data_IF_045466138950
#
_entry.id   IF_045466138950
#
_cell.length_a   1.000
_cell.length_b   1.000
_cell.length_c   1.000
_cell.angle_alpha   90.00
_cell.angle_beta   90.00
_cell.angle_gamma   90.00
#
_symmetry.space_group_name_H-M   'P 1'
#
loop_
_entity.id
_entity.type
_entity.pdbx_description
1 polymer ?
#
# COMPACT_ATOMS: atom_id res chain seq x y z
N UNK A 1 2.20 14.84 29.59
CA UNK A 1 1.58 16.40 29.56
C UNK A 1 0.11 15.50 29.46
N UNK A 2 -0.70 16.19 29.59
CA UNK A 2 -2.49 15.77 29.91
C UNK A 2 -2.83 16.18 28.12
N UNK A 3 -3.59 14.98 27.70
CA UNK A 3 -4.08 15.04 26.38
C UNK A 3 -5.48 16.03 26.71
N UNK A 4 -5.23 17.43 26.70
CA UNK A 4 -6.76 17.87 26.41
C UNK A 4 -7.18 17.56 25.26
N UNK A 5 -8.41 16.98 25.55
CA UNK A 5 -9.34 16.91 24.59
C UNK A 5 -9.52 18.30 23.95
N UNK A 6 -9.10 18.40 22.81
CA UNK A 6 -9.32 19.84 21.74
C UNK A 6 -11.09 19.84 21.27
N UNK A 7 -11.19 20.80 21.89
CA UNK A 7 -12.57 20.92 22.00
C UNK A 7 -12.72 21.57 20.24
N UNK A 8 -12.95 21.13 19.20
CA UNK A 8 -13.09 21.34 17.86
C UNK A 8 -14.67 22.33 17.43
N UNK A 9 -15.41 22.44 18.44
CA UNK A 9 -16.12 23.09 18.25
C UNK A 9 -15.86 24.61 18.60
N UNK A 10 -15.95 24.71 20.04
CA UNK A 10 -14.72 26.18 20.52
C UNK A 10 -13.60 26.36 19.56
N UNK A 11 -13.04 25.69 19.14
CA UNK A 11 -11.89 25.90 18.13
C UNK A 11 -12.50 26.74 16.56
N UNK A 12 -13.07 26.28 16.18
CA UNK A 12 -14.51 26.41 14.99
C UNK A 12 -14.78 27.99 15.13
N UNK A 13 -15.49 28.39 16.67
CA UNK A 13 -16.10 29.30 16.71
C UNK A 13 -15.09 30.69 17.29
N UNK A 14 -14.54 30.17 17.80
CA UNK A 14 -13.44 31.39 18.22
C UNK A 14 -12.56 31.47 17.09
N UNK A 15 -12.33 30.94 16.14
CA UNK A 15 -11.43 30.61 14.79
C UNK A 15 -12.59 31.91 14.06
N UNK A 16 -14.31 31.74 13.81
CA UNK A 16 -14.93 32.10 13.76
C UNK A 16 -14.54 33.79 13.44
N UNK A 17 -14.61 34.22 15.11
CA UNK A 17 -14.61 35.43 15.72
C UNK A 17 -13.42 36.62 15.51
N UNK A 18 -12.01 35.76 14.69
CA UNK A 18 -11.11 36.42 14.92
C UNK A 18 -10.01 35.88 15.53
N UNK A 19 -10.25 35.28 16.20
CA UNK A 19 -9.01 34.72 17.27
C UNK A 19 -7.75 33.88 16.45
N UNK A 20 -7.13 34.60 15.98
CA UNK A 20 -5.58 34.16 15.62
C UNK A 20 -4.94 32.65 15.74
N UNK A 21 -4.77 32.78 17.52
CA UNK A 21 -4.43 31.36 17.98
C UNK A 21 -5.37 29.99 17.37
N UNK A 22 -6.43 30.68 17.79
CA UNK A 22 -7.72 29.73 17.24
C UNK A 22 -7.42 28.93 16.18
N UNK A 23 -7.31 30.02 15.19
CA UNK A 23 -7.14 29.97 13.58
C UNK A 23 -5.86 28.95 13.62
N UNK A 24 -4.78 29.79 14.11
CA UNK A 24 -3.71 28.50 13.60
C UNK A 24 -3.81 27.03 14.30
N UNK A 25 -4.44 26.44 15.53
CA UNK A 25 -4.67 25.31 16.05
C UNK A 25 -5.44 24.66 15.38
N UNK A 26 -6.36 25.21 14.49
CA UNK A 26 -7.52 24.52 13.82
C UNK A 26 -6.89 24.22 12.38
N UNK A 27 -6.00 25.36 11.91
CA UNK A 27 -5.25 24.86 10.69
C UNK A 27 -4.02 24.00 10.59
N UNK A 28 -3.53 23.48 12.09
CA UNK A 28 -2.41 22.69 12.25
C UNK A 28 -3.39 21.76 12.47
N UNK A 29 -4.36 21.17 13.10
CA UNK A 29 -5.36 20.21 13.05
C UNK A 29 -5.61 19.33 12.00
N UNK A 30 -6.33 20.34 10.53
CA UNK A 30 -6.27 20.22 9.97
C UNK A 30 -5.32 19.42 8.70
N UNK A 31 -4.58 19.98 9.08
CA UNK A 31 -3.23 19.51 8.67
C UNK A 31 -2.37 18.25 8.43
N UNK A 32 -2.71 17.88 9.79
CA UNK A 32 -2.56 16.73 10.59
C UNK A 32 -3.61 15.81 10.06
N UNK A 33 -4.68 15.92 9.72
CA UNK A 33 -6.25 14.99 9.44
C UNK A 33 -5.97 14.70 7.93
N UNK A 34 -5.07 15.83 7.46
CA UNK A 34 -5.04 15.19 6.06
C UNK A 34 -4.00 14.53 5.78
N UNK A 35 -2.45 14.51 6.58
CA UNK A 35 -1.26 13.75 6.62
C UNK A 35 -1.80 12.29 6.62
N UNK A 36 -2.92 11.91 7.78
CA UNK A 36 -3.31 10.97 8.43
C UNK A 36 -4.16 10.42 7.06
N UNK A 37 -5.43 10.68 7.10
CA UNK A 37 -5.63 10.51 5.67
C UNK A 37 -5.04 10.25 4.17
N UNK A 38 -3.90 10.90 3.96
CA UNK A 38 -2.78 10.53 2.92
C UNK A 38 -2.44 8.81 3.11
N UNK A 39 -1.67 8.58 4.44
CA UNK A 39 -0.58 8.07 4.99
C UNK A 39 -1.93 6.81 4.52
N UNK A 40 -3.19 6.54 5.17
CA UNK A 40 -3.86 5.72 5.14
C UNK A 40 -4.14 5.07 4.01
N UNK A 41 -4.72 5.80 2.77
CA UNK A 41 -4.99 5.65 1.42
C UNK A 41 -3.57 5.53 0.77
N UNK A 42 -2.73 5.62 1.39
CA UNK A 42 -1.08 4.90 0.66
C UNK A 42 -1.28 3.48 0.79
N UNK A 43 -1.24 2.83 2.48
CA UNK A 43 -1.57 2.14 2.90
C UNK A 43 -2.32 0.84 2.08
N UNK A 44 -3.62 1.44 1.63
CA UNK A 44 -5.10 0.66 1.44
C UNK A 44 -4.28 0.44 -0.21
N UNK A 45 -3.73 1.44 -0.67
CA UNK A 45 -3.12 1.38 -2.15
C UNK A 45 -2.03 0.20 -2.09
N UNK A 46 -1.48 -0.07 -1.29
CA UNK A 46 -0.33 -0.85 -1.19
C UNK A 46 -0.96 -2.35 -0.83
N UNK A 47 -2.05 -2.17 0.55
CA UNK A 47 -2.58 -3.57 0.44
C UNK A 47 -3.33 -4.04 -0.65
N UNK A 48 -4.10 -3.17 -1.32
CA UNK A 48 -4.84 -3.92 -2.84
C UNK A 48 -3.67 -3.80 -3.83
N UNK A 49 -2.71 -3.50 -3.88
CA UNK A 49 -1.68 -3.80 -5.21
C UNK A 49 -1.07 -5.52 -4.73
N UNK A 50 -0.56 -5.54 -3.67
CA UNK A 50 -0.09 -6.57 -2.67
C UNK A 50 -1.16 -8.06 -2.88
N UNK A 51 -2.44 -7.51 -2.68
CA UNK A 51 -2.70 -8.44 -2.73
C UNK A 51 -3.63 -8.84 -4.34
N UNK A 52 -3.31 -8.23 -5.41
CA UNK A 52 -3.68 -8.84 -6.65
C UNK A 52 -2.73 -9.17 -6.92
N UNK A 53 -1.21 -8.72 -6.55
CA UNK A 53 0.36 -9.81 -7.08
C UNK A 53 -0.20 -10.95 -6.41
N UNK A 54 -0.60 -11.19 -4.86
CA UNK A 54 -0.83 -12.91 -4.82
C UNK A 54 -1.42 -13.77 -5.14
N UNK A 55 -2.33 -13.27 -5.33
CA UNK A 55 -3.26 -13.80 -6.45
C UNK A 55 -3.03 -14.10 -7.56
N UNK A 56 -2.74 -13.19 -8.27
CA UNK A 56 -2.01 -13.76 -9.76
C UNK A 56 -1.16 -15.11 -9.86
N UNK A 57 -0.49 -14.53 -8.86
CA UNK A 57 0.90 -15.57 -8.67
C UNK A 57 0.32 -16.44 -8.22
N UNK A 58 -0.47 -17.13 -7.61
CA UNK A 58 -1.26 -18.12 -7.16
C UNK A 58 -2.23 -18.93 -7.99
N UNK A 59 -2.37 -18.43 -8.82
CA UNK A 59 -3.16 -18.72 -10.43
C UNK A 59 -2.64 -19.20 -11.43
N UNK A 60 -1.50 -18.64 -11.91
CA UNK A 60 0.02 -19.05 -12.15
C UNK A 60 0.59 -20.06 -11.89
N UNK A 61 0.68 -20.18 -10.63
CA UNK A 61 1.29 -21.81 -9.80
C UNK A 61 0.23 -22.81 -9.95
N UNK A 62 -0.85 -22.62 -9.70
CA UNK A 62 -1.98 -23.45 -9.59
C UNK A 62 -1.93 -24.33 -11.01
N UNK A 63 -2.16 -23.39 -11.97
CA UNK A 63 -1.91 -23.93 -13.28
C UNK A 63 -0.77 -24.47 -13.80
N UNK A 64 0.55 -24.17 -13.61
CA UNK A 64 1.87 -24.42 -13.77
C UNK A 64 1.89 -25.73 -13.23
N UNK A 65 1.10 -26.24 -11.84
CA UNK A 65 1.48 -26.88 -10.99
C UNK A 65 2.99 -27.31 -10.37
N UNK A 66 3.10 -26.03 -9.90
CA UNK A 66 3.75 -24.72 -8.97
C UNK A 66 5.43 -25.48 -9.62
N UNK A 67 5.18 -25.23 -10.56
CA UNK A 67 6.94 -25.33 -11.55
C UNK A 67 6.82 -24.15 -12.77
N UNK A 68 8.48 -23.59 -12.86
CA UNK A 68 8.35 -22.85 -13.61
C UNK A 68 8.47 -23.28 -15.01
N UNK A 69 7.77 -22.45 -16.36
CA UNK A 69 7.87 -22.78 -17.55
C UNK A 69 8.92 -22.80 -18.29
N UNK A 70 9.62 -21.87 -17.43
CA UNK A 70 10.96 -21.32 -18.05
C UNK A 70 12.56 -22.45 -18.05
N UNK A 71 12.40 -22.79 -16.76
CA UNK A 71 13.32 -23.65 -15.55
C UNK A 71 13.00 -24.57 -15.21
N UNK A 72 13.58 -25.62 -14.79
CA UNK A 72 12.40 -26.96 -14.07
C UNK A 72 12.68 -26.50 -12.45
N UNK A 73 12.87 -25.38 -11.64
CA UNK A 73 12.48 -24.85 -10.74
C UNK A 73 10.86 -24.99 -10.36
N UNK A 74 10.50 -25.86 -9.22
CA UNK A 74 9.82 -26.07 -7.94
C UNK A 74 9.34 -25.18 -6.71
N UNK A 75 8.41 -24.27 -6.63
CA UNK A 75 8.40 -23.52 -5.84
C UNK A 75 7.15 -24.47 -4.80
N UNK A 76 6.92 -24.15 -3.37
CA UNK A 76 6.76 -24.37 -2.24
C UNK A 76 5.30 -23.66 -2.51
N UNK A 77 5.67 -22.36 -2.37
CA UNK A 77 4.82 -21.10 -2.14
C UNK A 77 5.11 -19.80 -3.16
N UNK A 78 4.00 -18.77 -2.95
CA UNK A 78 4.02 -17.80 -3.98
C UNK A 78 5.56 -16.69 -3.61
N UNK A 79 5.88 -16.29 -2.23
CA UNK A 79 6.61 -15.56 -2.44
C UNK A 79 8.26 -16.16 -2.76
N UNK A 80 8.74 -17.23 -2.96
CA UNK A 80 9.88 -17.77 -3.39
C UNK A 80 9.79 -17.96 -4.81
N UNK A 81 8.74 -18.12 -5.25
CA UNK A 81 8.15 -18.17 -6.98
C UNK A 81 8.13 -16.83 -7.58
N UNK A 82 8.05 -15.70 -6.17
CA UNK A 82 8.04 -14.36 -7.03
C UNK A 82 9.75 -14.08 -6.99
N UNK A 83 10.17 -14.11 -5.89
CA UNK A 83 11.99 -14.36 -5.86
C UNK A 83 12.17 -15.05 -6.81
N UNK A 84 11.99 -16.36 -7.00
CA UNK A 84 12.50 -16.92 -8.21
C UNK A 84 12.60 -16.20 -9.39
N UNK A 85 11.66 -16.03 -10.13
CA UNK A 85 11.59 -14.88 -11.21
C UNK A 85 12.42 -13.79 -11.26
N UNK A 86 12.17 -13.03 -10.35
CA UNK A 86 13.11 -11.40 -9.59
C UNK A 86 14.08 -11.58 -9.84
N UNK A 87 15.15 -13.30 -9.30
CA UNK A 87 16.35 -13.43 -9.48
C UNK A 87 17.42 -13.89 -10.63
N UNK A 88 16.35 -13.93 -11.69
CA UNK A 88 16.45 -14.48 -12.94
C UNK A 88 16.85 -12.92 -13.65
N UNK A 89 18.10 -12.78 -14.39
CA UNK A 89 18.69 -11.65 -15.02
C UNK A 89 17.88 -11.95 -16.44
N UNK A 90 17.37 -12.88 -17.09
CA UNK A 90 17.17 -13.23 -18.55
C UNK A 90 15.84 -12.90 -18.79
N UNK A 91 15.72 -12.13 -20.09
CA UNK A 91 15.11 -11.02 -21.10
C UNK A 91 13.16 -12.04 -20.71
N UNK A 92 13.59 -13.60 -20.49
CA UNK A 92 12.45 -14.10 -20.77
C UNK A 92 11.53 -14.82 -19.20
N UNK A 93 12.50 -14.63 -18.32
CA UNK A 93 11.96 -14.66 -16.54
C UNK A 93 11.10 -13.59 -16.21
N UNK A 94 12.10 -12.16 -16.62
CA UNK A 94 11.24 -10.96 -16.55
C UNK A 94 10.19 -10.42 -17.64
N UNK A 95 9.92 -11.30 -18.60
CA UNK A 95 8.62 -11.18 -19.48
C UNK A 95 7.03 -12.20 -19.04
N UNK A 96 7.84 -13.34 -18.54
CA UNK A 96 6.71 -14.22 -17.97
C UNK A 96 6.80 -13.43 -16.63
N UNK A 97 7.15 -12.65 -15.67
CA UNK A 97 7.13 -11.64 -13.96
C UNK A 97 6.03 -10.95 -14.51
N UNK A 98 6.42 -10.10 -15.90
CA UNK A 98 5.34 -9.07 -15.90
C UNK A 98 3.87 -10.12 -16.79
N UNK A 99 4.02 -10.77 -17.35
CA UNK A 99 3.08 -11.44 -17.67
C UNK A 99 2.21 -11.91 -16.41
N UNK A 100 2.69 -12.29 -15.39
CA UNK A 100 1.86 -12.76 -14.33
C UNK A 100 1.16 -11.61 -13.84
N UNK A 101 2.01 -10.66 -13.40
CA UNK A 101 2.01 -9.17 -12.48
C UNK A 101 1.01 -8.37 -13.22
N UNK A 102 0.91 -8.43 -14.79
CA UNK A 102 0.38 -7.78 -15.37
C UNK A 102 -1.46 -8.08 -16.46
N UNK A 103 -1.72 -9.59 -16.34
CA UNK A 103 -2.48 -9.83 -17.40
C UNK A 103 -3.38 -10.36 -16.46
#
# INVERSE_FOLDING_TARGET
>A
MKNEIMDLEKLVYMSNLGDINARAKLQNYMIEQLITLKKKNIEKIKQNYLSTVINNIELFLVENKYQCPLCNFKSCNIIDFYYHLLNHKDRKHSDLLYKILYC
#
